data_IF_479064683295
#
_entry.id   IF_479064683295
#
_cell.length_a   1.000
_cell.length_b   1.000
_cell.length_c   1.000
_cell.angle_alpha   90.00
_cell.angle_beta   90.00
_cell.angle_gamma   90.00
#
_symmetry.space_group_name_H-M   'P 1'
#
loop_
_entity.id
_entity.type
_entity.pdbx_description
1 polymer ?
#
# COMPACT_ATOMS: atom_id res chain seq x y z
N UNK A 1 3.14 -7.82 -2.07
CA UNK A 1 3.33 -7.76 -3.40
C UNK A 1 1.92 -6.95 -3.99
N UNK A 2 0.96 -7.74 -3.66
CA UNK A 2 -0.41 -6.66 -4.53
C UNK A 2 -0.97 -5.30 -3.64
N UNK A 3 -0.72 -4.61 -2.35
CA UNK A 3 -0.65 -3.77 -1.76
C UNK A 3 0.05 -2.55 -1.93
N UNK A 4 1.40 -3.31 -2.59
CA UNK A 4 2.48 -2.06 -3.26
C UNK A 4 2.05 -1.70 -4.58
N UNK A 5 1.87 -2.82 -5.37
CA UNK A 5 1.31 -2.19 -6.95
C UNK A 5 -0.07 -1.46 -6.66
N UNK A 6 -1.00 -1.43 -5.86
CA UNK A 6 -2.07 -1.08 -5.45
C UNK A 6 -1.35 1.17 -5.03
N UNK A 7 -0.45 0.72 -4.53
CA UNK A 7 0.36 2.12 -4.05
C UNK A 7 0.90 2.86 -4.90
N UNK A 8 1.35 2.11 -6.14
CA UNK A 8 1.40 2.74 -7.10
C UNK A 8 3.48 2.63 -7.26
N UNK A 9 3.65 1.90 -6.52
CA UNK A 9 5.04 0.92 -6.39
C UNK A 9 5.35 0.23 -7.72
N UNK A 10 6.19 0.26 -8.71
CA UNK A 10 6.68 -0.90 -9.99
C UNK A 10 7.93 -1.86 -8.99
N UNK A 11 6.76 -3.26 -9.04
CA UNK A 11 7.48 -4.52 -8.73
C UNK A 11 6.82 -5.56 -8.79
N UNK A 12 7.65 -6.38 -9.09
CA UNK A 12 7.27 -7.57 -10.42
C UNK A 12 7.01 -9.00 -9.35
N UNK A 13 8.13 -8.94 -8.38
CA UNK A 13 8.17 -10.26 -7.28
C UNK A 13 8.56 -9.66 -5.77
N UNK A 14 8.61 -10.25 -4.64
CA UNK A 14 8.99 -10.13 -3.44
C UNK A 14 9.47 -11.44 -3.24
N UNK A 15 11.06 -11.02 -2.13
CA UNK A 15 11.61 -11.78 -1.84
C UNK A 15 11.35 -12.07 -0.44
N UNK A 16 11.35 -13.55 0.03
CA UNK A 16 10.77 -13.93 2.13
C UNK A 16 11.22 -12.77 2.74
N UNK A 17 10.69 -12.30 3.53
CA UNK A 17 10.78 -10.96 4.38
C UNK A 17 10.52 -9.67 3.91
N UNK A 18 10.72 -9.66 2.45
CA UNK A 18 10.26 -8.38 2.06
C UNK A 18 8.93 -7.53 2.40
N UNK A 19 9.25 -6.59 2.40
CA UNK A 19 8.14 -5.35 2.48
C UNK A 19 8.41 -3.88 1.35
N UNK A 20 7.53 -3.23 2.63
CA UNK A 20 7.98 -1.91 1.71
C UNK A 20 7.39 -0.71 3.22
N UNK A 21 7.68 0.19 3.21
CA UNK A 21 7.81 1.25 4.79
C UNK A 21 6.79 2.34 3.73
N UNK A 22 6.21 2.85 4.60
CA UNK A 22 5.75 4.09 4.24
C UNK A 22 6.00 5.48 5.25
N UNK A 23 6.88 6.37 4.83
CA UNK A 23 7.09 7.32 5.56
C UNK A 23 5.99 8.74 5.37
N UNK A 24 5.94 9.33 6.15
CA UNK A 24 4.95 10.18 6.56
C UNK A 24 5.29 11.45 6.96
N UNK A 25 5.34 12.80 6.47
CA UNK A 25 5.97 14.07 7.16
C UNK A 25 4.66 14.72 7.12
N UNK A 26 4.66 15.82 8.07
CA UNK A 26 3.75 16.64 7.91
C UNK A 26 4.08 18.35 7.59
N UNK A 27 5.69 18.56 7.33
CA UNK A 27 6.34 19.86 6.90
C UNK A 27 7.15 19.42 5.71
N UNK A 28 7.39 20.27 5.01
CA UNK A 28 7.00 21.51 4.82
C UNK A 28 5.09 21.90 4.64
N UNK A 29 5.09 20.62 3.69
CA UNK A 29 3.62 20.06 4.03
C UNK A 29 3.38 18.77 3.61
N UNK A 30 1.93 18.04 4.44
CA UNK A 30 1.88 16.39 4.45
C UNK A 30 2.15 16.18 3.42
N UNK A 31 3.58 15.32 3.10
CA UNK A 31 3.42 14.56 2.24
C UNK A 31 4.17 12.80 3.12
N UNK A 32 4.02 11.70 1.58
CA UNK A 32 4.55 10.94 1.94
C UNK A 32 5.49 9.92 1.05
N UNK A 33 6.16 9.23 1.11
CA UNK A 33 7.39 8.44 0.80
C UNK A 33 7.13 7.06 1.00
N UNK A 34 7.38 6.49 -0.31
CA UNK A 34 7.32 5.04 -0.52
C UNK A 34 8.44 4.14 -0.19
N UNK A 35 8.96 3.78 0.36
CA UNK A 35 10.44 3.13 0.12
C UNK A 35 10.19 1.35 0.15
N UNK A 36 11.28 0.39 -0.85
CA UNK A 36 11.55 -0.73 -0.22
C UNK A 36 12.09 -1.34 0.39
N UNK A 37 11.77 -2.90 1.10
CA UNK A 37 12.39 -2.73 2.50
C UNK A 37 13.13 -4.04 2.18
N UNK A 38 14.18 -4.78 1.84
CA UNK A 38 14.63 -5.95 1.71
C UNK A 38 15.64 -6.44 2.56
N UNK A 39 15.20 -7.59 3.00
CA UNK A 39 16.28 -8.65 3.99
C UNK A 39 17.82 -8.09 2.61
N UNK A 40 18.57 -8.03 3.88
CA UNK A 40 20.21 -8.72 3.47
C UNK A 40 20.66 -9.45 4.14
N UNK A 41 20.91 -10.86 3.89
CA UNK A 41 21.68 -11.96 4.18
C UNK A 41 22.58 -11.02 5.48
N UNK A 42 23.44 -10.71 5.79
CA UNK A 42 24.59 -9.82 6.17
C UNK A 42 24.75 -9.06 7.06
N UNK A 43 23.64 -7.59 6.77
CA UNK A 43 22.99 -6.90 7.36
C UNK A 43 21.35 -6.55 7.81
N UNK A 44 21.01 -6.23 9.15
CA UNK A 44 19.83 -6.15 9.27
C UNK A 44 18.99 -5.50 8.85
N UNK A 45 18.30 -5.54 7.68
CA UNK A 45 17.67 -5.22 6.27
C UNK A 45 17.79 -3.82 5.75
N UNK A 46 17.89 -3.88 4.49
CA UNK A 46 18.50 -2.42 3.93
C UNK A 46 16.74 -1.88 3.47
N UNK A 47 16.47 -0.63 3.55
CA UNK A 47 15.74 0.28 2.95
C UNK A 47 15.78 1.03 2.54
N UNK A 48 15.60 1.32 1.04
CA UNK A 48 15.84 2.32 0.49
C UNK A 48 14.40 2.69 -0.64
N UNK A 49 14.59 3.85 -1.64
CA UNK A 49 13.55 4.63 -2.17
C UNK A 49 12.83 3.41 -3.20
N UNK A 50 11.76 3.43 -3.21
CA UNK A 50 10.72 2.15 -4.27
C UNK A 50 11.30 2.91 -5.62
N UNK A 51 10.92 2.46 -6.35
CA UNK A 51 10.61 2.71 -8.00
C UNK A 51 8.97 3.10 -8.06
N UNK A 52 8.57 4.09 -8.63
CA UNK A 52 7.25 4.54 -8.52
C UNK A 52 6.89 4.46 -10.13
N UNK A 53 5.71 4.22 -10.22
CA UNK A 53 4.99 3.76 -11.52
C UNK A 53 4.94 5.52 -12.01
N UNK A 54 4.32 5.69 -13.46
CA UNK A 54 5.01 6.74 -14.18
C UNK A 54 3.54 8.14 -13.48
N UNK A 55 2.46 7.26 -13.10
CA UNK A 55 1.52 8.37 -12.85
C UNK A 55 1.90 8.91 -10.88
N UNK A 56 2.61 7.88 -10.64
CA UNK A 56 3.18 8.31 -9.20
C UNK A 56 4.34 8.94 -8.89
N UNK A 57 5.20 9.11 -10.14
CA UNK A 57 6.56 9.93 -10.30
C UNK A 57 6.35 10.89 -10.55
N UNK A 58 4.67 11.16 -11.55
CA UNK A 58 5.04 12.83 -12.23
C UNK A 58 4.51 13.43 -11.05
N UNK A 59 4.09 12.78 -9.89
CA UNK A 59 3.85 13.60 -8.83
C UNK A 59 4.62 13.74 -7.72
N UNK A 60 5.49 13.05 -7.84
CA UNK A 60 6.42 12.88 -6.26
C UNK A 60 7.88 14.21 -6.71
N UNK A 61 8.61 14.52 -5.71
CA UNK A 61 9.48 15.58 -6.00
C UNK A 61 11.21 14.76 -6.14
N UNK A 62 11.74 14.97 -6.59
CA UNK A 62 13.06 14.74 -6.64
C UNK A 62 13.78 13.60 -5.38
N UNK A 63 12.95 13.69 -4.45
CA UNK A 63 13.84 13.25 -3.12
C UNK A 63 12.59 11.67 -3.02
N UNK A 64 11.56 11.65 -3.98
CA UNK A 64 9.94 10.80 -4.02
C UNK A 64 9.27 11.28 -2.99
N UNK A 65 8.94 12.38 -2.47
CA UNK A 65 8.31 12.96 -1.60
C UNK A 65 7.00 12.95 -2.63
N UNK A 66 5.70 12.53 -2.13
CA UNK A 66 4.35 13.12 -2.57
C UNK A 66 3.49 13.78 -1.98
N UNK A 67 2.90 14.65 -2.42
CA UNK A 67 1.85 15.24 -1.73
C UNK A 67 1.11 14.22 -0.86
N UNK A 68 0.51 14.77 0.10
CA UNK A 68 -0.59 13.47 0.55
C UNK A 68 -1.71 13.52 -0.12
N UNK A 69 -2.19 14.57 -0.48
CA UNK A 69 -3.78 14.54 -1.02
C UNK A 69 -3.81 14.43 -2.61
N UNK A 70 -2.19 14.48 -3.26
CA UNK A 70 -2.28 14.09 -4.25
C UNK A 70 -2.05 12.47 -4.60
N UNK A 71 -0.99 11.98 -3.90
CA UNK A 71 -1.29 10.45 -3.27
C UNK A 71 -2.63 9.58 -2.82
N UNK A 72 -3.22 10.10 -2.15
CA UNK A 72 -4.81 9.79 -1.62
C UNK A 72 -5.42 9.70 -2.93
N UNK A 73 -5.62 11.09 -3.78
CA UNK A 73 -6.40 10.78 -4.87
C UNK A 73 -6.37 9.96 -5.88
N UNK A 74 -4.58 9.38 -5.83
CA UNK A 74 -4.28 8.30 -6.90
C UNK A 74 -4.99 6.89 -6.46
N UNK A 75 -4.07 6.51 -5.37
CA UNK A 75 -4.22 5.25 -4.86
C UNK A 75 -5.53 5.09 -3.90
N UNK A 76 -6.46 5.88 -3.18
CA UNK A 76 -7.70 5.64 -2.74
C UNK A 76 -8.97 5.56 -3.78
N UNK A 77 -8.72 5.59 -4.73
CA UNK A 77 -9.84 4.68 -5.83
C UNK A 77 -9.62 3.64 -5.48
N UNK A 78 -8.77 2.46 -4.86
CA UNK A 78 -8.41 1.16 -4.61
C UNK A 78 -8.83 1.02 -3.06
N UNK A 79 -9.54 2.03 -2.42
CA UNK A 79 -10.01 1.75 -0.82
C UNK A 79 -11.31 0.83 -0.77
N UNK A 80 -11.30 0.06 -0.44
CA UNK A 80 -12.73 -0.69 -0.19
C UNK A 80 -13.48 -0.51 0.92
N UNK A 81 -14.00 0.49 0.97
CA UNK A 81 -15.08 1.06 2.16
C UNK A 81 -15.88 0.36 2.80
N UNK A 82 -16.19 -1.11 2.45
CA UNK A 82 -17.28 -2.18 2.45
C UNK A 82 -16.81 -3.06 2.43
N UNK A 83 -15.44 -3.92 3.00
CA UNK A 83 -15.02 -4.95 2.51
C UNK A 83 -16.10 -6.75 2.63
N UNK A 84 -16.54 -6.83 3.26
CA UNK A 84 -17.50 -7.81 3.21
C UNK A 84 -18.54 -7.97 2.01
N UNK A 85 -18.78 -6.82 1.73
CA UNK A 85 -19.97 -6.19 0.46
C UNK A 85 -18.81 -6.69 -0.98
N UNK A 86 -17.76 -5.91 -0.73
CA UNK A 86 -16.88 -6.17 -1.87
C UNK A 86 -16.53 -7.86 -1.99
N UNK A 87 -15.75 -8.49 -1.05
CA UNK A 87 -15.80 -9.84 -1.44
C UNK A 87 -16.61 -10.61 -1.00
N UNK A 88 -17.87 -9.99 -1.28
CA UNK A 88 -18.98 -11.54 -1.19
C UNK A 88 -19.41 -12.10 -0.17
N UNK A 89 -19.10 -11.81 1.20
CA UNK A 89 -19.15 -12.10 2.58
C UNK A 89 -20.10 -11.52 3.03
N UNK A 90 -21.73 -12.74 2.98
CA UNK A 90 -22.67 -12.30 3.83
C UNK A 90 -22.60 -12.73 4.88
N UNK A 91 -23.44 -11.86 5.74
CA UNK A 91 -23.32 -12.92 6.97
C UNK A 91 -23.77 -13.97 7.34
N UNK A 92 -23.27 -14.57 7.60
CA UNK A 92 -23.86 -16.03 8.46
C UNK A 92 -25.38 -16.19 8.76
N UNK A 93 -26.24 -16.59 7.79
CA UNK A 93 -27.96 -16.42 8.67
C UNK A 93 -27.81 -18.17 9.21
N UNK A 94 -27.59 -18.11 10.65
CA UNK A 94 -27.92 -19.11 11.71
C UNK A 94 -29.48 -20.16 10.86
N UNK A 95 -28.73 -21.40 10.54
CA UNK A 95 -29.51 -22.53 9.98
C UNK A 95 -30.77 -22.10 11.16
N UNK A 96 -32.00 -21.84 11.16
CA UNK A 96 -33.21 -21.95 12.35
C UNK A 96 -32.69 -23.42 12.84
N UNK A 97 -32.75 -23.78 13.75
CA UNK A 97 -32.72 -25.06 14.79
C UNK A 97 -34.04 -25.69 14.27
N UNK A 98 -34.01 -27.00 13.78
CA UNK A 98 -35.55 -27.64 13.78
C UNK A 98 -36.19 -27.20 14.80
N UNK A 99 -37.19 -26.84 14.75
CA UNK A 99 -37.99 -26.91 16.26
C UNK A 99 -38.60 -28.28 16.54
N UNK A 100 -38.06 -28.28 17.50
CA UNK A 100 -38.62 -29.17 19.05
C UNK A 100 -39.30 -30.42 17.87
#
# INVERSE_FOLDING_TARGET
LAVMKLLGLEKHELTTSAGFVIEFRRKPEPSVRLLDHDPDPIDRHVIYRATYTADLAKIADKNGWIPFRKFESLVGKFAIADWRAACGRHPCVPALAPYV
#
